data_IF_184266488048
#
_entry.id   IF_184266488048
#
_cell.length_a   1.000
_cell.length_b   1.000
_cell.length_c   1.000
_cell.angle_alpha   90.00
_cell.angle_beta   90.00
_cell.angle_gamma   90.00
#
_symmetry.space_group_name_H-M   'P 1'
#
loop_
_entity.id
_entity.type
_entity.pdbx_description
1 polymer ?
#
# COMPACT_ATOMS: atom_id res chain seq x y z
N UNK A 1 -0.13 14.65 4.44
CA UNK A 1 -0.70 15.37 2.56
C UNK A 1 0.48 14.76 1.83
N UNK A 2 0.58 13.64 1.13
CA UNK A 2 1.06 13.18 -0.09
C UNK A 2 1.55 13.80 -1.29
N UNK A 3 2.93 14.21 -1.77
CA UNK A 3 2.60 14.92 -2.44
C UNK A 3 3.13 14.09 -3.60
N UNK A 4 2.60 14.15 -4.93
CA UNK A 4 3.15 12.87 -5.83
C UNK A 4 4.31 14.02 -6.78
N UNK A 5 5.24 13.44 -6.99
CA UNK A 5 6.51 13.61 -7.63
C UNK A 5 6.58 13.26 -9.01
N UNK A 6 6.65 14.24 -10.06
CA UNK A 6 6.71 13.66 -11.00
C UNK A 6 8.12 13.68 -11.81
N UNK A 7 8.89 12.51 -12.23
CA UNK A 7 10.37 12.38 -12.70
C UNK A 7 10.42 13.72 -14.05
N UNK A 8 10.63 15.00 -13.27
CA UNK A 8 11.46 16.11 -14.50
C UNK A 8 12.89 15.75 -14.37
N UNK A 9 13.84 15.70 -15.44
CA UNK A 9 15.13 15.49 -15.40
C UNK A 9 15.56 17.14 -14.72
N UNK A 10 15.26 17.80 -13.79
CA UNK A 10 15.67 18.76 -13.13
C UNK A 10 15.88 18.76 -11.29
N UNK A 11 15.63 17.46 -11.18
CA UNK A 11 15.22 16.90 -9.73
C UNK A 11 15.64 15.97 -9.38
N UNK A 12 16.24 14.84 -10.07
CA UNK A 12 16.78 13.90 -9.74
C UNK A 12 18.60 14.08 -10.02
N UNK A 13 19.49 14.21 -8.91
CA UNK A 13 20.91 13.64 -8.57
C UNK A 13 20.71 12.15 -8.67
N UNK A 14 21.29 11.72 -9.96
CA UNK A 14 21.00 10.18 -9.84
C UNK A 14 21.71 9.46 -8.72
N UNK A 15 21.43 8.71 -7.77
CA UNK A 15 22.16 8.16 -7.13
C UNK A 15 22.57 6.81 -7.36
N UNK A 16 23.93 6.37 -6.96
CA UNK A 16 24.53 5.57 -7.63
C UNK A 16 23.68 4.22 -6.73
N UNK A 17 23.81 3.07 -7.25
CA UNK A 17 23.11 1.46 -7.12
C UNK A 17 23.59 1.38 -5.52
N UNK A 18 24.52 1.46 -5.07
CA UNK A 18 24.90 1.47 -3.86
C UNK A 18 24.49 2.79 -2.12
N UNK A 19 24.59 4.21 -3.37
CA UNK A 19 24.18 5.01 -2.21
C UNK A 19 22.20 5.19 -1.97
N UNK A 20 22.01 4.35 -3.18
CA UNK A 20 20.27 3.98 -3.19
C UNK A 20 20.24 3.26 -1.74
N UNK A 21 20.97 1.70 -2.24
CA UNK A 21 20.68 0.85 -1.08
C UNK A 21 21.37 1.33 0.23
N UNK A 22 22.64 2.02 0.49
CA UNK A 22 23.05 2.25 1.84
C UNK A 22 21.46 3.12 2.49
N UNK A 23 20.56 4.02 1.63
CA UNK A 23 19.92 4.96 2.11
C UNK A 23 18.76 4.58 2.62
N UNK A 24 18.28 3.27 2.10
CA UNK A 24 17.46 2.26 2.36
C UNK A 24 17.42 1.39 3.42
N UNK A 25 19.13 0.85 3.55
CA UNK A 25 19.27 0.50 4.99
C UNK A 25 19.27 1.67 6.34
N UNK A 26 19.76 2.54 5.91
CA UNK A 26 19.79 3.46 7.13
C UNK A 26 18.28 4.13 7.30
N UNK A 27 17.52 4.06 6.52
CA UNK A 27 15.98 4.45 6.67
C UNK A 27 15.29 3.56 7.47
N UNK A 28 15.82 1.83 7.24
CA UNK A 28 14.88 0.73 7.31
C UNK A 28 15.65 0.05 8.64
N UNK A 29 16.96 0.18 8.93
CA UNK A 29 17.55 -0.01 9.92
C UNK A 29 17.56 -1.34 9.75
N UNK A 30 18.20 -1.44 8.41
CA UNK A 30 18.34 -2.56 7.42
C UNK A 30 19.72 -3.19 6.65
N UNK A 31 19.89 -4.59 6.53
CA UNK A 31 21.34 -5.29 5.56
C UNK A 31 21.15 -5.69 4.60
N UNK A 32 20.47 -4.97 3.22
CA UNK A 32 20.13 -5.13 2.33
C UNK A 32 21.19 -5.05 1.61
N UNK A 33 21.92 -6.23 0.72
CA UNK A 33 23.18 -6.48 0.02
C UNK A 33 22.73 -5.91 -1.93
N UNK A 34 22.00 -7.02 -2.18
CA UNK A 34 21.28 -6.22 -3.66
C UNK A 34 20.05 -5.99 -3.48
N UNK A 35 20.01 -4.74 -4.55
CA UNK A 35 18.40 -4.43 -4.71
C UNK A 35 17.24 -5.10 -4.96
N UNK A 36 17.73 -6.69 -5.17
CA UNK A 36 17.03 -7.20 -5.55
C UNK A 36 16.41 -8.06 -4.38
N UNK A 37 16.80 -8.08 -3.21
CA UNK A 37 16.37 -8.28 -2.36
C UNK A 37 14.93 -7.68 -1.69
N UNK A 38 14.46 -5.74 -2.40
CA UNK A 38 13.17 -5.64 -2.20
C UNK A 38 12.25 -6.85 -2.56
N UNK A 39 12.60 -7.46 -3.20
CA UNK A 39 11.26 -8.10 -4.35
C UNK A 39 10.20 -8.78 -3.03
N UNK A 40 11.08 -8.71 -2.06
CA UNK A 40 9.82 -9.39 -0.94
C UNK A 40 8.74 -8.37 -0.30
N UNK A 41 8.71 -7.40 -1.30
CA UNK A 41 7.98 -6.27 -1.07
C UNK A 41 7.63 -5.93 0.78
N UNK A 42 8.64 -6.15 1.49
CA UNK A 42 8.26 -5.70 3.11
C UNK A 42 9.17 -4.39 3.20
N UNK A 43 10.22 -4.05 2.14
CA UNK A 43 10.36 -2.44 2.71
C UNK A 43 9.77 -1.61 2.34
N UNK A 44 9.31 -1.95 1.28
CA UNK A 44 8.39 -0.81 0.55
C UNK A 44 7.20 -0.52 1.54
N UNK A 45 6.26 -1.85 2.25
CA UNK A 45 5.25 -1.63 3.12
C UNK A 45 5.65 -0.65 4.71
N UNK A 46 7.31 -0.82 4.88
CA UNK A 46 7.81 -0.46 5.84
C UNK A 46 7.94 1.27 5.72
N UNK A 47 8.13 1.45 4.39
CA UNK A 47 8.67 2.62 3.77
C UNK A 47 7.00 3.64 4.17
N UNK A 48 6.03 2.78 3.40
CA UNK A 48 4.75 3.43 3.41
C UNK A 48 4.48 3.60 5.02
N UNK A 49 4.71 2.72 5.65
CA UNK A 49 4.43 3.08 7.36
C UNK A 49 4.87 4.21 7.67
N UNK A 50 5.96 3.98 7.17
CA UNK A 50 7.46 5.31 7.85
C UNK A 50 6.55 6.30 7.26
N UNK A 51 6.28 6.47 6.77
CA UNK A 51 5.80 7.93 5.53
C UNK A 51 4.08 8.07 6.25
N UNK A 52 3.45 7.13 6.06
CA UNK A 52 2.14 7.62 6.81
C UNK A 52 1.79 6.71 7.69
N UNK A 53 2.08 6.84 8.96
CA UNK A 53 2.07 5.53 10.25
C UNK A 53 0.49 4.86 10.57
N UNK A 54 0.53 3.94 10.65
CA UNK A 54 -0.74 3.12 10.22
C UNK A 54 -1.58 2.85 9.02
N UNK A 55 -0.61 2.99 8.41
CA UNK A 55 -1.43 2.92 6.65
C UNK A 55 -1.00 1.44 6.10
N UNK A 56 -0.48 1.03 6.87
CA UNK A 56 0.29 -0.55 6.67
C UNK A 56 -0.24 -1.23 7.94
N UNK A 57 -0.89 -2.68 8.15
CA UNK A 57 -0.82 -3.61 8.22
C UNK A 57 0.74 -4.59 8.98
N UNK A 58 1.86 -4.00 9.62
CA UNK A 58 2.67 -4.66 9.99
C UNK A 58 2.92 -5.77 9.98
N UNK A 59 2.23 -6.09 10.98
CA UNK A 59 1.71 -7.43 11.95
C UNK A 59 1.53 -8.04 10.75
N UNK A 60 0.90 -8.53 9.55
CA UNK A 60 0.63 -9.18 8.28
C UNK A 60 2.00 -9.30 7.50
N UNK A 61 2.74 -8.63 7.19
CA UNK A 61 4.08 -8.68 6.85
C UNK A 61 5.02 -9.85 6.77
N UNK A 62 5.56 -10.76 6.11
CA UNK A 62 6.57 -11.46 6.21
C UNK A 62 7.76 -10.89 6.01
N UNK A 63 8.50 -10.20 6.64
CA UNK A 63 9.66 -10.09 6.70
C UNK A 63 11.12 -11.15 6.16
N UNK A 64 10.95 -11.81 6.89
CA UNK A 64 12.84 -12.88 6.36
C UNK A 64 11.21 -13.90 5.21
N UNK A 65 11.34 -14.15 4.50
CA UNK A 65 10.57 -14.85 3.42
C UNK A 65 11.17 -15.14 2.79
N UNK A 66 11.48 -15.98 1.33
CA UNK A 66 12.28 -16.71 0.38
C UNK A 66 10.52 -17.35 -0.35
N UNK A 67 9.62 -16.91 0.09
CA UNK A 67 8.69 -18.27 -0.56
C UNK A 67 7.72 -16.89 -1.79
N UNK A 68 7.52 -17.34 -2.91
CA UNK A 68 6.73 -16.22 -3.62
C UNK A 68 5.73 -15.64 -3.32
N UNK A 69 4.56 -16.92 -3.07
CA UNK A 69 3.21 -16.34 -2.38
C UNK A 69 3.18 -15.52 -1.32
N UNK A 70 4.34 -15.71 -0.37
CA UNK A 70 4.30 -14.13 0.48
C UNK A 70 4.98 -13.29 0.13
N UNK A 71 5.34 -13.05 -0.98
CA UNK A 71 5.82 -11.69 -1.95
C UNK A 71 4.59 -11.46 -2.26
N UNK A 72 3.85 -11.81 -2.73
CA UNK A 72 2.70 -11.77 -3.44
C UNK A 72 1.48 -10.93 -2.32
N UNK A 73 1.94 -11.81 -0.82
CA UNK A 73 1.11 -11.13 0.06
C UNK A 73 1.12 -9.92 0.63
N UNK A 74 2.89 -9.78 0.51
CA UNK A 74 3.14 -8.27 1.10
C UNK A 74 2.99 -6.93 -0.08
N UNK A 75 3.22 -7.77 -1.70
CA UNK A 75 2.72 -6.58 -2.07
C UNK A 75 0.83 -6.05 -2.43
N UNK A 76 0.31 -7.05 -1.51
CA UNK A 76 -1.33 -7.01 -1.56
C UNK A 76 -1.36 -5.88 -0.66
N UNK A 77 -0.82 -6.15 0.26
CA UNK A 77 -0.84 -5.13 1.17
C UNK A 77 -0.64 -3.56 1.24
N UNK A 78 0.71 -3.80 0.40
CA UNK A 78 1.32 -2.47 -0.10
C UNK A 78 0.13 -1.51 -1.10
N UNK A 79 -0.48 -2.56 -1.91
CA UNK A 79 -1.33 -2.20 -2.71
C UNK A 79 -2.63 -1.68 -2.05
N UNK A 80 -2.73 -2.19 -1.01
CA UNK A 80 -3.81 -1.68 -0.15
C UNK A 80 -3.91 -0.47 0.31
N UNK A 81 -2.40 -0.32 1.20
CA UNK A 81 -1.65 0.99 1.67
C UNK A 81 -2.18 2.27 1.03
N UNK A 82 -1.64 2.11 -0.54
CA UNK A 82 -1.32 2.93 -1.78
C UNK A 82 -2.87 3.18 -2.21
N UNK A 83 -4.23 2.15 -2.05
CA UNK A 83 -5.58 2.37 -2.78
C UNK A 83 -6.24 3.40 -1.18
N UNK A 84 -6.27 3.26 0.11
CA UNK A 84 -6.16 4.23 1.26
C UNK A 84 -5.56 5.68 1.11
N UNK A 85 -4.23 5.51 0.46
CA UNK A 85 -3.35 6.66 0.87
C UNK A 85 -3.44 7.67 -0.79
N UNK A 86 -4.79 6.75 -1.94
CA UNK A 86 -5.27 7.52 -2.95
C UNK A 86 -6.32 8.26 -2.43
N UNK A 87 -5.95 9.79 -2.11
CA UNK A 87 -6.32 10.64 -2.90
C UNK A 87 -7.75 10.47 -3.02
N UNK A 88 -8.70 11.19 -2.27
CA UNK A 88 -10.52 11.37 -2.38
C UNK A 88 -10.72 11.45 -3.96
N UNK A 89 -11.72 10.60 -4.41
CA UNK A 89 -12.02 10.88 -5.60
C UNK A 89 -13.01 12.50 -6.02
N UNK A 90 -12.61 13.33 -5.47
CA UNK A 90 -13.64 14.12 -5.31
C UNK A 90 -14.47 14.42 -6.52
N UNK A 91 -13.90 14.25 -7.76
CA UNK A 91 -15.03 14.05 -9.03
C UNK A 91 -15.92 13.30 -9.05
N UNK A 92 -15.74 12.20 -8.25
CA UNK A 92 -16.83 11.10 -8.26
C UNK A 92 -17.84 11.24 -6.83
N UNK A 93 -16.90 12.04 -5.93
CA UNK A 93 -17.95 11.95 -4.84
C UNK A 93 -19.06 13.88 -5.14
N UNK A 94 -18.07 14.50 -5.74
CA UNK A 94 -19.17 15.92 -6.06
C UNK A 94 -20.40 15.82 -6.68
N UNK A 95 -20.78 14.25 -7.39
CA UNK A 95 -21.55 14.09 -8.05
C UNK A 95 -23.12 13.44 -7.46
N UNK A 96 -22.66 13.04 -5.99
CA UNK A 96 -23.33 13.04 -5.02
C UNK A 96 -24.02 11.64 -5.61
N UNK A 97 -23.61 10.73 -5.87
CA UNK A 97 -24.02 9.59 -6.21
C UNK A 97 -23.87 8.54 -4.94
N UNK A 98 -25.08 7.70 -3.93
CA UNK A 98 -24.80 7.12 -3.35
C UNK A 98 -23.97 5.62 -3.15
N UNK A 99 -23.42 5.71 -4.47
CA UNK A 99 -22.12 4.18 -4.59
C UNK A 99 -21.11 4.95 -4.11
N UNK A 100 -20.93 5.90 -5.01
CA UNK A 100 -19.40 6.59 -4.97
C UNK A 100 -18.97 6.46 -3.35
N UNK A 101 -20.15 7.40 -2.97
CA UNK A 101 -19.97 7.99 -1.62
C UNK A 101 -19.97 6.93 -0.61
N UNK A 102 -20.66 5.63 -0.83
CA UNK A 102 -20.67 4.50 0.33
C UNK A 102 -19.63 3.78 0.00
N UNK A 103 -18.73 3.82 -1.11
CA UNK A 103 -17.99 3.00 -1.31
C UNK A 103 -16.99 3.60 -0.57
N UNK A 104 -17.00 5.29 -0.79
CA UNK A 104 -15.26 5.96 -0.38
C UNK A 104 -15.31 5.54 1.48
N UNK A 105 -16.63 5.51 1.98
CA UNK A 105 -17.13 5.68 3.44
C UNK A 105 -16.83 4.46 3.76
N UNK A 106 -16.91 3.28 2.66
CA UNK A 106 -16.81 2.06 3.34
C UNK A 106 -15.10 1.11 3.16
N UNK A 107 -14.45 1.83 1.96
CA UNK A 107 -13.22 1.67 1.50
C UNK A 107 -12.50 2.43 2.27
N UNK A 108 -12.80 3.78 2.43
CA UNK A 108 -11.73 4.82 2.83
C UNK A 108 -11.58 5.15 4.39
N UNK A 109 -12.84 4.69 5.74
CA UNK A 109 -12.81 4.74 6.81
C UNK A 109 -13.01 3.73 7.02
N UNK A 110 -13.37 2.32 6.67
CA UNK A 110 -13.12 1.16 7.36
C UNK A 110 -11.63 0.52 7.77
N UNK A 111 -11.17 1.06 8.82
CA UNK A 111 -9.57 0.12 9.32
C UNK A 111 -10.35 -1.34 9.20
N UNK A 112 -9.29 -2.26 8.75
CA UNK A 112 -9.61 -3.40 9.16
C UNK A 112 -9.99 -3.70 9.99
N UNK A 113 -10.92 -3.66 11.37
CA UNK A 113 -11.27 -4.50 11.97
C UNK A 113 -12.40 -5.53 11.62
N UNK A 114 -12.10 -6.73 11.28
CA UNK A 114 -13.11 -7.87 11.21
C UNK A 114 -14.19 -7.75 9.88
N UNK A 115 -13.03 -8.36 8.57
CA UNK A 115 -13.54 -9.18 7.68
C UNK A 115 -13.79 -10.46 7.73
N UNK A 116 -14.31 -11.09 9.16
CA UNK A 116 -14.87 -12.34 8.64
C UNK A 116 -16.40 -11.86 8.92
N UNK A 117 -17.11 -12.63 8.37
CA UNK A 117 -18.55 -12.98 8.18
C UNK A 117 -19.47 -11.19 8.04
N UNK A 118 -19.13 -11.20 5.99
CA UNK A 118 -19.97 -10.99 5.11
C UNK A 118 -20.41 -12.34 4.28
N UNK A 119 -21.66 -13.06 4.76
CA UNK A 119 -22.29 -14.13 3.80
C UNK A 119 -22.34 -13.66 2.62
N UNK A 120 -22.33 -14.53 1.59
CA UNK A 120 -22.61 -14.28 0.14
C UNK A 120 -24.12 -13.67 -0.12
N UNK A 121 -24.62 -13.03 -1.31
CA UNK A 121 -25.56 -12.02 -1.06
C UNK A 121 -26.85 -13.20 -1.48
N UNK A 122 -27.85 -12.65 -0.53
CA UNK A 122 -28.56 -14.05 -1.20
C UNK A 122 -29.60 -14.29 -2.52
N UNK A 123 -29.16 -15.69 -3.09
CA UNK A 123 -29.15 -15.64 -4.49
C UNK A 123 -30.72 -15.30 -5.15
N UNK A 124 -30.91 -14.29 -5.91
CA UNK A 124 -32.22 -13.82 -6.30
C UNK A 124 -33.06 -14.96 -6.99
N UNK A 125 -33.65 -15.78 -5.75
CA UNK A 125 -35.22 -16.08 -6.06
C UNK A 125 -36.01 -15.07 -6.11
N UNK A 126 -36.90 -14.78 -6.84
CA UNK A 126 -38.27 -15.63 -6.95
C UNK A 126 -39.04 -14.61 -8.28
N UNK A 127 -39.85 -15.26 -9.17
CA UNK A 127 -41.16 -15.33 -9.98
C UNK A 127 -40.51 -15.58 -11.48
#
# INVERSE_FOLDING_TARGET
MAVNVFSTSATTENLSRHDMLNWVNDCLQSNFVKVEELCTGAAYCQFIDMLFPGSVMLKKIKFNTNLEHEYINNFKILQYAFKRLQIVPVDKLIKGKFQDNFEFLQDGFAAPEDVEDVPPPPEEEEY
#
